data_IF_379223069802
#
_entry.id   IF_379223069802
#
_cell.length_a   1.000
_cell.length_b   1.000
_cell.length_c   1.000
_cell.angle_alpha   90.00
_cell.angle_beta   90.00
_cell.angle_gamma   90.00
#
_symmetry.space_group_name_H-M   'P 1'
#
loop_
_entity.id
_entity.type
_entity.pdbx_description
1 polymer ?
#
# COMPACT_ATOMS: atom_id res chain seq x y z
N UNK A 1 15.45 0.75 -3.73
CA UNK A 1 14.86 1.74 -4.66
C UNK A 1 13.54 2.03 -3.93
N UNK A 2 13.34 2.54 -2.66
CA UNK A 2 12.05 3.27 -2.28
C UNK A 2 12.20 4.19 -1.56
N UNK A 3 13.44 5.34 -1.63
CA UNK A 3 13.93 6.38 -1.29
C UNK A 3 13.20 7.65 -2.31
N UNK A 4 12.74 6.91 -3.37
CA UNK A 4 11.94 7.99 -4.06
C UNK A 4 11.05 8.53 -3.94
N UNK A 5 9.73 7.11 -3.41
CA UNK A 5 8.54 7.81 -2.56
C UNK A 5 8.80 8.63 -1.27
N UNK A 6 9.83 8.11 -0.42
CA UNK A 6 9.74 8.72 1.19
C UNK A 6 9.93 10.35 0.62
N UNK A 7 10.92 10.27 -0.05
CA UNK A 7 11.72 11.93 -0.70
C UNK A 7 10.97 12.87 -1.38
N UNK A 8 10.00 12.07 -2.35
CA UNK A 8 8.69 12.31 -3.20
C UNK A 8 7.89 13.36 -2.14
N UNK A 9 7.44 13.01 -1.17
CA UNK A 9 6.49 13.07 0.12
C UNK A 9 6.81 13.81 1.20
N UNK A 10 8.49 14.05 1.16
CA UNK A 10 8.85 15.11 2.23
C UNK A 10 9.49 16.33 1.77
N UNK A 11 9.12 16.33 0.75
CA UNK A 11 8.68 17.73 -0.37
C UNK A 11 7.56 18.30 -0.47
N UNK A 12 6.08 17.50 -0.37
CA UNK A 12 4.66 18.06 -0.39
C UNK A 12 4.74 19.06 0.98
N UNK A 13 3.46 19.88 0.43
CA UNK A 13 3.24 20.77 1.52
C UNK A 13 2.96 20.38 3.14
N UNK A 14 3.54 21.13 4.63
CA UNK A 14 3.53 21.02 5.69
C UNK A 14 2.03 19.86 6.04
N UNK A 15 0.91 20.83 5.22
CA UNK A 15 -0.61 19.95 6.10
C UNK A 15 -0.50 18.75 5.53
N UNK A 16 0.39 17.97 4.65
CA UNK A 16 0.61 16.78 4.91
C UNK A 16 0.97 15.79 5.50
N UNK A 17 -0.09 14.64 6.46
CA UNK A 17 0.34 14.00 7.42
C UNK A 17 0.95 12.61 7.40
N UNK A 18 0.03 12.00 6.19
CA UNK A 18 0.64 10.31 6.30
C UNK A 18 -0.23 10.37 4.57
N UNK A 19 0.73 9.08 4.38
CA UNK A 19 -0.32 8.62 3.12
C UNK A 19 -0.23 7.10 3.41
N UNK A 20 -1.34 6.47 2.72
CA UNK A 20 -1.19 4.82 3.14
C UNK A 20 -1.93 4.48 1.76
N UNK A 21 -0.99 3.47 1.42
CA UNK A 21 -1.06 2.74 -0.20
C UNK A 21 -1.62 1.56 0.59
N UNK A 22 -2.94 1.19 0.06
CA UNK A 22 -3.62 -0.49 0.48
C UNK A 22 -4.15 -1.01 -0.98
N UNK A 23 -3.43 -2.27 -1.28
CA UNK A 23 -4.13 -2.97 -2.19
C UNK A 23 -5.32 -3.37 -2.56
N UNK A 24 -6.54 -3.37 -3.10
CA UNK A 24 -7.51 -4.04 -3.81
C UNK A 24 -7.40 -5.46 -4.28
N UNK A 25 -8.65 -6.15 -4.11
CA UNK A 25 -9.26 -6.35 -3.56
C UNK A 25 -9.33 -6.79 -1.66
N UNK A 26 -7.97 -7.22 -1.37
CA UNK A 26 -7.95 -7.72 -0.53
C UNK A 26 -7.59 -7.00 0.93
N UNK A 27 -7.57 -5.44 0.93
CA UNK A 27 -7.13 -4.22 1.88
C UNK A 27 -5.92 -4.35 2.63
N UNK A 28 -4.67 -4.98 1.37
CA UNK A 28 -3.47 -5.47 1.95
C UNK A 28 -3.07 -3.94 2.32
N UNK A 29 -2.19 -3.64 2.95
CA UNK A 29 -1.07 -2.60 3.34
C UNK A 29 -0.35 -2.77 2.30
N UNK A 30 0.14 -1.41 1.34
CA UNK A 30 1.45 -1.89 0.35
C UNK A 30 2.16 -1.25 1.10
N UNK A 31 2.37 0.13 1.22
CA UNK A 31 2.96 0.86 2.21
C UNK A 31 2.55 1.87 2.35
N UNK A 32 3.13 2.34 3.61
CA UNK A 32 2.45 3.46 4.49
C UNK A 32 3.90 4.77 4.75
N UNK A 33 3.40 6.30 4.73
CA UNK A 33 4.40 7.46 5.07
C UNK A 33 3.75 7.85 6.26
N UNK A 34 4.15 8.78 6.89
CA UNK A 34 4.05 9.79 7.93
C UNK A 34 5.12 10.82 7.98
N UNK A 35 4.63 12.09 7.94
CA UNK A 35 5.67 13.68 7.94
C UNK A 35 6.81 12.97 9.03
N UNK A 36 6.12 12.69 10.12
CA UNK A 36 7.08 12.72 11.67
C UNK A 36 7.55 11.26 11.98
N UNK A 37 7.57 10.22 10.81
CA UNK A 37 7.89 9.18 11.38
C UNK A 37 6.86 8.36 12.52
N UNK A 38 5.88 9.20 13.23
CA UNK A 38 4.62 8.39 13.55
C UNK A 38 4.31 7.61 13.32
N UNK A 39 3.54 6.51 14.19
CA UNK A 39 2.69 5.53 13.54
C UNK A 39 0.96 5.90 12.92
N UNK A 40 0.84 5.18 11.95
CA UNK A 40 -0.60 5.48 11.23
C UNK A 40 -1.13 4.41 11.07
N UNK A 41 -2.75 4.59 10.84
CA UNK A 41 -3.59 3.69 11.36
C UNK A 41 -3.15 2.71 9.83
N UNK A 42 -2.97 2.00 9.57
CA UNK A 42 -2.58 1.70 8.23
C UNK A 42 -3.88 0.93 7.86
N UNK A 43 -3.53 -0.32 8.98
CA UNK A 43 -4.63 -1.42 8.76
C UNK A 43 -6.44 -1.33 8.59
N UNK A 44 -6.56 -0.04 9.41
CA UNK A 44 -7.73 0.74 9.93
C UNK A 44 -8.26 1.38 7.96
N UNK A 45 -7.44 1.92 7.17
CA UNK A 45 -7.31 2.57 5.91
C UNK A 45 -7.56 1.35 5.08
N UNK A 46 -6.67 0.05 5.35
CA UNK A 46 -6.68 -0.79 4.16
C UNK A 46 -8.47 -1.37 4.47
N UNK A 47 -8.77 -1.79 5.67
CA UNK A 47 -10.04 -1.99 6.19
C UNK A 47 -11.65 -1.10 5.63
N UNK A 48 -11.11 0.36 5.83
CA UNK A 48 -11.59 1.05 5.33
C UNK A 48 -12.36 0.63 3.85
N UNK A 49 -11.37 1.03 2.80
CA UNK A 49 -10.76 0.52 1.62
C UNK A 49 -11.56 -0.84 0.87
N UNK A 50 -11.59 -2.16 1.67
CA UNK A 50 -12.24 -2.98 1.51
C UNK A 50 -14.08 -3.01 1.47
N UNK A 51 -14.23 -2.20 2.76
CA UNK A 51 -15.70 -2.21 2.76
C UNK A 51 -16.39 -1.23 2.26
N UNK A 52 -15.77 0.15 1.67
CA UNK A 52 -15.95 0.62 0.46
C UNK A 52 -15.64 0.01 -0.79
N UNK A 53 -15.13 -0.81 -1.24
CA UNK A 53 -14.94 -1.63 -2.30
C UNK A 53 -15.79 -2.53 -2.42
N UNK A 54 -16.83 -3.27 -0.88
CA UNK A 54 -17.57 -4.05 -0.81
C UNK A 54 -18.85 -3.70 -1.43
N UNK A 55 -19.07 -2.68 -0.73
CA UNK A 55 -20.29 -1.47 -0.91
C UNK A 55 -20.19 -0.86 -2.49
N UNK A 56 -19.34 -0.44 -3.04
CA UNK A 56 -19.73 -0.64 -4.50
C UNK A 56 -20.01 -1.44 -5.54
N UNK A 57 -19.50 -2.24 -5.35
CA UNK A 57 -19.69 -3.61 -6.09
C UNK A 57 -20.95 -4.42 -5.89
N UNK A 58 -21.37 -3.95 -4.83
CA UNK A 58 -23.14 -3.95 -4.63
C UNK A 58 -24.05 -3.28 -5.43
N UNK A 59 -23.76 -1.94 -4.94
CA UNK A 59 -23.94 -0.63 -6.53
C UNK A 59 -23.75 -1.13 -7.96
N UNK A 60 -23.30 -2.20 -7.98
CA UNK A 60 -22.58 -2.45 -9.49
C UNK A 60 -21.61 -0.56 -10.31
N UNK A 61 -21.09 -0.44 -9.22
CA UNK A 61 -20.38 1.33 -8.89
C UNK A 61 -19.14 0.11 -9.61
N UNK A 62 -18.17 0.61 -10.31
CA UNK A 62 -16.56 -0.26 -10.57
C UNK A 62 -15.42 0.64 -9.46
N UNK A 63 -14.72 -0.27 -8.76
CA UNK A 63 -13.43 0.38 -7.39
C UNK A 63 -12.95 1.20 -8.37
N UNK A 64 -12.49 1.04 -9.92
CA UNK A 64 -11.66 2.50 -9.96
C UNK A 64 -12.38 4.02 -10.43
N UNK A 65 -13.87 4.00 -10.20
CA UNK A 65 -14.42 5.43 -9.30
C UNK A 65 -14.37 5.87 -8.19
N UNK A 66 -14.02 5.19 -7.51
CA UNK A 66 -13.70 4.96 -5.73
C UNK A 66 -13.35 6.49 -5.28
N UNK A 67 -13.75 7.23 -4.41
CA UNK A 67 -13.87 8.63 -4.03
C UNK A 67 -13.77 8.53 -2.56
N UNK A 68 -13.75 8.67 -1.78
CA UNK A 68 -14.01 8.77 -0.22
C UNK A 68 -13.01 9.74 0.61
N UNK A 69 -13.87 11.08 0.89
CA UNK A 69 -13.63 11.60 1.56
C UNK A 69 -14.22 11.72 3.27
N UNK A 70 -13.25 11.64 4.33
CA UNK A 70 -13.42 11.74 5.49
C UNK A 70 -13.11 13.02 6.41
N UNK A 71 -14.43 13.93 6.72
CA UNK A 71 -13.40 15.24 7.10
C UNK A 71 -14.08 15.41 8.53
N UNK A 72 -13.02 15.44 9.56
CA UNK A 72 -13.37 15.79 10.93
C UNK A 72 -12.45 17.45 11.12
N UNK A 73 -13.03 17.99 12.25
CA UNK A 73 -11.92 19.10 12.73
C UNK A 73 -10.72 19.17 12.70
N UNK A 74 -10.43 18.35 13.01
CA UNK A 74 -8.79 17.90 12.82
C UNK A 74 -8.06 17.39 11.89
N UNK A 75 -8.86 16.67 11.05
CA UNK A 75 -8.31 15.85 9.85
C UNK A 75 -9.03 15.67 8.49
N UNK A 76 -8.62 15.83 7.46
CA UNK A 76 -9.56 15.67 6.37
C UNK A 76 -8.11 14.21 5.74
N UNK A 77 -9.33 13.38 5.31
CA UNK A 77 -8.98 11.96 4.69
C UNK A 77 -9.55 12.16 3.53
N UNK A 78 -8.80 11.77 2.12
CA UNK A 78 -9.32 11.69 0.81
C UNK A 78 -8.50 10.21 0.47
N UNK A 79 -9.26 9.42 0.17
CA UNK A 79 -8.84 7.86 -0.57
C UNK A 79 -9.34 8.06 -2.36
N UNK A 80 -8.46 7.80 -3.10
CA UNK A 80 -8.07 7.76 -4.45
C UNK A 80 -7.21 6.59 -5.50
N UNK A 81 -8.41 5.98 -5.99
CA UNK A 81 -7.66 5.08 -6.69
C UNK A 81 -6.31 5.01 -7.41
N UNK A 82 -5.29 4.45 -6.96
CA UNK A 82 -4.42 4.83 -8.09
C UNK A 82 -4.13 3.91 -9.23
N UNK A 83 -4.61 3.98 -10.68
CA UNK A 83 -4.13 3.15 -11.80
C UNK A 83 -2.98 3.22 -12.27
N UNK A 84 -2.81 1.51 -11.95
CA UNK A 84 -0.99 1.66 -12.13
C UNK A 84 -1.33 0.70 -13.97
N UNK A 85 -2.03 0.29 -14.65
CA UNK A 85 -2.36 0.14 -15.94
C UNK A 85 -0.84 0.90 -16.51
N UNK A 86 -0.13 -0.07 -17.49
CA UNK A 86 0.82 0.54 -18.00
C UNK A 86 0.04 0.74 -19.37
N UNK A 87 0.27 1.42 -20.25
CA UNK A 87 -0.29 1.90 -21.48
C UNK A 87 0.48 1.27 -22.48
N UNK A 88 1.52 0.53 -22.27
CA UNK A 88 2.43 -0.79 -23.05
C UNK A 88 2.10 -2.39 -23.26
N UNK A 89 1.27 -2.31 -22.09
CA UNK A 89 0.69 -3.70 -22.05
C UNK A 89 -0.92 -4.11 -22.47
N UNK A 90 -0.84 -4.85 -23.78
CA UNK A 90 -2.12 -4.82 -24.59
C UNK A 90 -3.24 -5.68 -23.19
N UNK A 91 -4.67 -5.67 -24.08
CA UNK A 91 -5.68 -5.57 -23.32
C UNK A 91 -6.27 -6.75 -23.17
N UNK A 92 -5.08 -8.12 -23.19
CA UNK A 92 -5.51 -8.80 -22.66
C UNK A 92 -5.24 -9.21 -21.33
N UNK A 93 -4.84 -8.26 -19.97
CA UNK A 93 -4.60 -8.65 -18.51
C UNK A 93 -6.11 -8.09 -17.67
N UNK A 94 -6.57 -9.17 -17.11
CA UNK A 94 -7.94 -8.37 -16.28
C UNK A 94 -7.08 -8.26 -15.17
N UNK A 95 -7.22 -7.36 -14.70
CA UNK A 95 -7.06 -6.05 -13.79
C UNK A 95 -5.30 -6.00 -13.19
N UNK A 96 -5.14 -4.83 -13.52
CA UNK A 96 -3.94 -4.21 -13.42
C UNK A 96 -4.16 -3.82 -11.74
N UNK A 97 -2.72 -3.86 -10.78
CA UNK A 97 -2.66 -3.89 -9.49
C UNK A 97 -3.43 -2.74 -9.54
N UNK A 98 -4.78 -2.71 -8.29
CA UNK A 98 -5.73 -1.80 -7.60
C UNK A 98 -5.15 -1.38 -6.37
N UNK A 99 -4.23 -0.15 -6.59
CA UNK A 99 -3.85 0.80 -5.43
C UNK A 99 -5.13 1.23 -5.12
N UNK A 100 -5.48 1.68 -3.47
CA UNK A 100 -5.83 3.30 -3.56
C UNK A 100 -4.49 3.75 -2.54
N UNK A 101 -4.58 5.36 -2.75
CA UNK A 101 -4.04 5.79 -1.83
C UNK A 101 -5.07 6.64 -1.28
N UNK A 102 -4.55 6.66 0.01
CA UNK A 102 -5.30 7.62 1.12
C UNK A 102 -4.38 8.43 1.43
N UNK A 103 -5.18 9.80 1.93
CA UNK A 103 -3.95 11.25 2.01
C UNK A 103 -4.67 11.54 2.86
N UNK A 104 -4.20 11.52 4.17
CA UNK A 104 -4.57 12.32 5.44
C UNK A 104 -3.78 13.92 5.47
N UNK A 105 -4.76 14.96 5.57
CA UNK A 105 -4.19 16.66 5.84
C UNK A 105 -4.71 16.76 6.67
N UNK A 106 -4.10 17.83 7.73
CA UNK A 106 -4.83 18.70 8.93
C UNK A 106 -6.05 19.36 8.42
N UNK A 107 -6.53 19.65 9.52
CA UNK A 107 -8.02 20.29 9.52
C UNK A 107 -8.19 21.45 9.22
N UNK A 108 -7.46 22.38 9.34
CA UNK A 108 -6.96 23.77 8.49
C UNK A 108 -7.04 23.47 7.50
N UNK A 109 -6.26 22.66 6.65
CA UNK A 109 -6.46 22.78 5.48
C UNK A 109 -7.68 22.83 4.63
N UNK A 110 -7.68 23.84 3.97
CA UNK A 110 -9.22 24.05 2.88
C UNK A 110 -9.26 22.74 2.46
N UNK A 111 -10.62 21.84 2.12
CA UNK A 111 -11.28 21.05 1.50
C UNK A 111 -10.76 20.70 -0.26
N UNK A 112 -11.11 22.23 -0.97
CA UNK A 112 -10.90 22.04 -2.12
C UNK A 112 -9.29 21.77 -2.33
N UNK A 113 -8.14 22.67 -1.21
CA UNK A 113 -7.45 22.89 -2.02
C UNK A 113 -6.62 21.22 -1.54
N UNK A 114 -6.65 20.27 -0.29
CA UNK A 114 -6.71 18.96 -0.10
C UNK A 114 -7.00 17.83 -1.19
N UNK A 115 -8.15 18.38 -1.30
CA UNK A 115 -8.34 17.76 -3.06
C UNK A 115 -7.62 17.56 -4.14
N UNK A 116 -7.53 19.15 -4.36
CA UNK A 116 -6.49 19.32 -5.22
C UNK A 116 -5.14 18.61 -5.11
N UNK A 117 -4.28 18.73 -4.03
CA UNK A 117 -3.28 18.28 -3.93
C UNK A 117 -3.15 16.38 -3.93
N UNK A 118 -4.12 16.34 -3.39
CA UNK A 118 -4.29 14.78 -3.65
C UNK A 118 -4.48 14.23 -4.44
N UNK A 119 -5.21 14.86 -5.92
CA UNK A 119 -5.02 14.65 -6.97
C UNK A 119 -4.12 14.81 -7.55
N UNK A 120 -2.74 15.58 -7.42
CA UNK A 120 -1.26 15.90 -7.83
C UNK A 120 -0.61 14.90 -7.34
N UNK A 121 -1.02 14.53 -6.18
CA UNK A 121 0.47 13.43 -5.38
C UNK A 121 -0.15 12.09 -6.25
N UNK A 122 -1.70 11.68 -6.38
CA UNK A 122 -1.54 9.83 -7.08
C UNK A 122 -0.95 10.06 -8.39
N UNK A 123 -0.89 11.49 -8.78
CA UNK A 123 -0.42 11.66 -10.42
C UNK A 123 1.18 11.13 -9.72
N UNK A 124 1.97 12.05 -9.45
CA UNK A 124 3.14 11.94 -8.92
C UNK A 124 3.56 10.42 -8.22
N UNK A 125 2.76 10.14 -7.42
CA UNK A 125 2.75 8.62 -7.16
C UNK A 125 2.70 7.72 -8.47
N UNK A 126 1.80 7.48 -9.13
CA UNK A 126 1.78 6.57 -10.28
C UNK A 126 2.62 6.48 -10.84
N UNK A 127 3.42 7.80 -11.38
CA UNK A 127 4.68 8.30 -11.80
C UNK A 127 5.86 7.39 -11.13
N UNK A 128 6.20 7.70 -9.79
CA UNK A 128 7.11 6.76 -8.99
C UNK A 128 6.62 5.58 -9.13
N UNK A 129 5.38 4.76 -8.74
CA UNK A 129 5.25 3.50 -9.08
C UNK A 129 5.80 2.80 -10.15
N UNK A 130 5.16 3.36 -11.38
CA UNK A 130 5.63 3.04 -12.75
C UNK A 130 7.29 2.81 -12.91
N UNK A 131 7.44 4.09 -12.71
CA UNK A 131 9.48 4.09 -13.29
C UNK A 131 10.06 3.14 -11.90
N UNK A 132 9.90 3.18 -10.80
CA UNK A 132 10.35 2.62 -9.65
C UNK A 132 10.04 0.94 -9.44
N UNK A 133 11.09 -0.13 -9.38
CA UNK A 133 11.24 -1.31 -9.25
C UNK A 133 10.00 -1.92 -8.16
N UNK A 134 9.36 -1.32 -7.67
CA UNK A 134 7.53 -1.91 -7.32
C UNK A 134 7.46 -2.74 -8.07
N UNK A 135 7.35 -2.87 -9.32
CA UNK A 135 6.40 -3.76 -10.55
C UNK A 135 7.39 -4.23 -10.88
N UNK A 136 8.93 -4.69 -10.47
CA UNK A 136 9.13 -5.64 -10.36
C UNK A 136 9.27 -6.91 -9.44
N UNK A 137 8.98 -8.09 -10.48
CA UNK A 137 8.38 -8.88 -9.60
C UNK A 137 9.06 -9.67 -8.41
N UNK A 138 9.57 -9.06 -7.10
CA UNK A 138 9.94 -9.60 -6.34
C UNK A 138 9.42 -10.92 -5.97
N UNK A 139 10.00 -12.09 -6.01
CA UNK A 139 9.90 -13.30 -5.84
C UNK A 139 9.65 -13.70 -4.59
N UNK A 140 10.30 -13.18 -3.96
CA UNK A 140 10.23 -13.48 -2.37
C UNK A 140 8.73 -12.57 -1.66
N UNK A 141 7.89 -11.44 -2.09
CA UNK A 141 7.05 -10.95 -2.17
C UNK A 141 5.67 -11.74 -2.53
N UNK A 142 5.94 -12.81 -3.86
CA UNK A 142 5.02 -13.12 -4.31
C UNK A 142 4.74 -14.43 -3.35
N UNK A 143 6.14 -14.83 -3.19
CA UNK A 143 5.82 -16.44 -2.53
C UNK A 143 5.06 -15.97 -1.13
N UNK A 144 5.75 -15.23 -0.40
CA UNK A 144 4.97 -14.71 0.77
C UNK A 144 3.62 -14.46 1.16
N UNK A 145 3.00 -13.58 -0.23
CA UNK A 145 1.48 -13.75 -0.16
C UNK A 145 0.70 -14.52 -0.40
N UNK A 146 1.40 -15.48 -1.19
CA UNK A 146 0.70 -17.26 -1.84
C UNK A 146 0.74 -17.78 -0.07
N UNK A 147 1.87 -18.14 0.47
CA UNK A 147 2.24 -18.52 1.61
C UNK A 147 0.76 -18.15 2.57
N UNK A 148 0.75 -17.04 2.74
CA UNK A 148 -0.48 -16.32 3.83
C UNK A 148 -1.62 -16.37 3.40
N UNK A 149 -1.77 -16.70 2.09
CA UNK A 149 -3.41 -17.08 1.27
C UNK A 149 -3.30 -18.53 1.70
N UNK A 150 -2.56 -19.36 1.77
CA UNK A 150 -2.53 -21.04 1.64
C UNK A 150 -2.25 -21.62 3.12
N UNK A 151 -1.82 -20.43 4.26
CA UNK A 151 -1.93 -20.49 5.57
C UNK A 151 -3.28 -20.40 6.73
N UNK A 152 -3.66 -21.04 7.57
CA UNK A 152 -5.26 -20.67 8.28
C UNK A 152 -4.78 -19.46 9.37
N UNK A 153 -3.77 -19.20 9.39
CA UNK A 153 -3.31 -18.21 10.49
C UNK A 153 -2.18 -17.34 9.75
N UNK A 154 -2.44 -16.61 9.40
CA UNK A 154 -1.28 -15.33 8.89
C UNK A 154 -0.44 -14.99 9.59
N UNK A 155 -0.95 -13.92 10.79
CA UNK A 155 -0.05 -13.63 12.26
C UNK A 155 0.90 -14.44 12.66
N UNK A 156 0.43 -15.92 12.95
CA UNK A 156 1.36 -16.80 13.27
C UNK A 156 2.22 -17.33 12.34
N UNK A 157 1.85 -17.59 11.18
CA UNK A 157 3.40 -17.69 9.81
C UNK A 157 4.05 -16.23 9.77
N UNK A 158 3.80 -15.44 9.58
CA UNK A 158 4.38 -14.15 9.95
C UNK A 158 5.49 -13.88 10.75
N UNK A 159 5.16 -14.44 12.46
CA UNK A 159 5.92 -14.16 13.01
C UNK A 159 7.18 -15.53 13.62
N UNK A 160 6.80 -16.53 12.58
CA UNK A 160 7.22 -17.60 12.39
C UNK A 160 8.63 -17.34 11.87
N UNK A 161 8.18 -16.71 10.57
CA UNK A 161 9.17 -16.50 9.18
C UNK A 161 9.99 -15.06 9.38
N UNK A 162 9.47 -14.29 10.50
CA UNK A 162 10.29 -13.30 11.28
C UNK A 162 11.17 -13.75 12.31
N UNK A 163 10.85 -14.48 13.45
CA UNK A 163 11.83 -14.84 14.34
C UNK A 163 12.79 -15.75 13.41
N UNK A 164 12.66 -16.94 12.57
CA UNK A 164 13.58 -17.78 11.76
C UNK A 164 14.69 -16.51 11.44
N UNK A 165 14.24 -15.73 10.26
CA UNK A 165 14.96 -14.87 9.41
C UNK A 165 15.85 -13.90 10.79
N UNK A 166 15.51 -13.40 12.10
CA UNK A 166 16.28 -12.97 12.87
C UNK A 166 15.45 -11.23 13.02
N UNK A 167 14.49 -11.03 12.06
CA UNK A 167 14.37 -10.03 12.12
C UNK A 167 12.19 -9.55 12.90
N UNK A 168 11.94 -8.20 12.97
CA UNK A 168 10.95 -7.54 13.40
C UNK A 168 9.77 -8.10 12.30
N UNK A 169 8.27 -8.58 12.86
CA UNK A 169 7.17 -9.08 12.24
C UNK A 169 7.15 -7.63 10.72
N UNK A 170 7.08 -6.33 11.16
CA UNK A 170 6.87 -5.35 10.39
C UNK A 170 7.80 -5.39 9.44
N UNK A 171 8.95 -6.04 9.87
CA UNK A 171 10.31 -5.97 8.34
C UNK A 171 9.52 -6.87 6.91
N UNK A 172 8.73 -7.46 7.21
CA UNK A 172 8.27 -8.44 6.18
C UNK A 172 7.11 -8.26 5.54
N UNK A 173 7.18 -6.71 5.60
CA UNK A 173 5.75 -5.67 4.63
C UNK A 173 6.96 -5.31 3.83
N UNK A 174 8.02 -5.04 3.96
CA UNK A 174 8.54 -4.92 2.53
C UNK A 174 10.01 -6.02 1.88
N UNK A 175 9.84 -6.81 1.87
CA UNK A 175 11.10 -7.56 1.81
C UNK A 175 12.19 -7.88 0.99
N UNK A 176 11.77 -7.00 0.14
CA UNK A 176 12.83 -6.68 -0.91
C UNK A 176 13.76 -4.91 -0.07
N UNK A 177 13.45 -4.82 1.25
CA UNK A 177 14.35 -3.52 1.82
C UNK A 177 15.16 -4.55 2.48
N UNK A 178 15.11 -5.89 3.15
CA UNK A 178 15.98 -6.68 3.61
C UNK A 178 17.14 -6.84 2.57
N UNK A 179 18.59 -6.72 3.70
CA UNK A 179 19.47 -7.38 3.02
C UNK A 179 19.50 -8.68 2.57
N UNK A 180 20.20 -8.68 1.49
CA UNK A 180 20.26 -10.07 0.17
C UNK A 180 20.21 -11.21 1.82
N UNK A 181 21.56 -11.30 2.37
CA UNK A 181 21.03 -12.39 3.95
C UNK A 181 19.98 -12.61 4.27
N UNK A 182 19.66 -11.82 4.23
CA UNK A 182 18.19 -11.63 5.38
C UNK A 182 16.86 -12.18 4.27
N UNK A 183 17.19 -12.32 3.02
CA UNK A 183 16.08 -12.03 2.07
C UNK A 183 16.11 -13.56 1.82
N UNK A 184 17.87 -14.51 2.09
CA UNK A 184 17.85 -15.88 1.88
C UNK A 184 17.42 -16.10 2.95
N UNK A 185 17.46 -15.78 4.51
CA UNK A 185 16.92 -16.59 5.26
C UNK A 185 15.59 -16.68 5.54
N UNK A 186 14.67 -15.31 4.47
CA UNK A 186 13.45 -15.07 4.45
C UNK A 186 12.64 -16.23 3.80
N UNK A 187 13.12 -16.68 2.55
CA UNK A 187 12.85 -17.37 1.44
C UNK A 187 13.22 -18.96 2.38
N UNK A 188 14.18 -19.25 3.18
CA UNK A 188 14.24 -20.82 3.81
C UNK A 188 12.96 -20.93 4.62
N UNK A 189 12.77 -19.85 5.41
CA UNK A 189 11.75 -19.91 6.66
C UNK A 189 10.33 -20.33 5.63
N UNK A 190 10.50 -19.72 4.41
CA UNK A 190 8.64 -19.62 4.04
C UNK A 190 8.63 -20.74 3.12
N UNK A 191 9.94 -21.45 2.55
CA UNK A 191 9.81 -23.41 2.12
C UNK A 191 9.53 -23.94 3.07
N UNK A 192 10.59 -24.09 4.33
CA UNK A 192 10.39 -24.77 5.28
C UNK A 192 8.78 -24.52 5.80
N UNK A 193 8.22 -23.33 5.51
CA UNK A 193 6.77 -23.42 6.28
C UNK A 193 5.93 -24.14 5.47
N UNK A 194 5.97 -24.12 3.89
CA UNK A 194 5.04 -24.68 2.89
C UNK A 194 4.95 -26.22 2.37
N UNK A 195 6.37 -26.52 3.09
CA UNK A 195 6.77 -28.32 3.22
C UNK A 195 5.92 -29.00 4.12
#
# INVERSE_FOLDING_TARGET
MIWDLDQLLDQQPDELRAVVLSALPDGLVAWAWTRDGGPVAALEFAALDRAATACLGRLQAPPSAMTLSLITDELRIFSRPLDLRSPARGPAQPDGYRLIANFVFDGATLPGLAMAHSKQLCVRLREALLTSALLERDTLREALIRALAEHGDPPALLARIAEGAGIAANALAAPGRLPESVRERVALELDAALA
#
